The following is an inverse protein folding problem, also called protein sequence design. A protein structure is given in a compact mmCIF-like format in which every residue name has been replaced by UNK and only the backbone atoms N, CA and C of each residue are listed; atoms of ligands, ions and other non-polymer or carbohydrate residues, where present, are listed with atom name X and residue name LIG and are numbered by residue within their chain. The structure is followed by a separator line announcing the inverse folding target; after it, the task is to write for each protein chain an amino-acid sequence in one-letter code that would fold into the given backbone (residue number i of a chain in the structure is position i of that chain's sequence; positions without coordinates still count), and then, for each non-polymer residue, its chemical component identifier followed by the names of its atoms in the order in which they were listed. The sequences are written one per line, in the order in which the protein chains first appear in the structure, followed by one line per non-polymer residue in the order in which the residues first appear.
data_IF_932660837071
#
_entry.id   IF_932660837071
#
_cell.length_a   1.000
_cell.length_b   1.000
_cell.length_c   1.000
_cell.angle_alpha   90.00
_cell.angle_beta   90.00
_cell.angle_gamma   90.00
#
_symmetry.space_group_name_H-M   'P 1'
#
loop_
_entity.id
_entity.type
_entity.pdbx_description
1 polymer ?
#
# COMPACT_ATOMS: atom_id res chain seq x y z
N UNK A 1 1.65 -8.51 -15.64
CA UNK A 1 1.28 -7.70 -14.40
C UNK A 1 -0.02 -8.08 -13.58
N UNK A 2 -0.11 -8.04 -11.87
CA UNK A 2 -1.00 -8.86 -11.47
C UNK A 2 -1.51 -7.58 -10.31
N UNK A 3 -2.69 -7.55 -10.30
CA UNK A 3 -3.42 -6.01 -10.25
C UNK A 3 -3.98 -6.53 -9.04
N UNK A 4 -4.10 -5.16 -7.97
CA UNK A 4 -4.60 -5.38 -6.51
C UNK A 4 -4.71 -3.70 -6.27
N UNK A 5 -6.50 -4.58 -6.06
CA UNK A 5 -6.65 -2.78 -5.08
C UNK A 5 -6.66 -2.61 -3.65
N UNK A 6 -5.64 -1.68 -3.17
CA UNK A 6 -5.18 -1.20 -1.80
C UNK A 6 -6.56 0.07 -1.32
N UNK A 7 -7.50 -0.75 -0.17
CA UNK A 7 -7.87 0.25 0.22
C UNK A 7 -7.60 0.56 1.43
N UNK A 8 -7.62 1.55 2.10
CA UNK A 8 -6.63 2.27 3.30
C UNK A 8 -7.46 3.23 3.88
N UNK A 9 -7.84 2.70 5.60
CA UNK A 9 -8.55 4.02 6.13
C UNK A 9 -7.09 4.39 6.98
N UNK A 10 -6.95 5.97 7.47
CA UNK A 10 -5.98 6.42 8.28
C UNK A 10 -6.70 7.04 9.31
N UNK A 11 -5.90 7.36 10.71
CA UNK A 11 -6.36 8.07 11.97
C UNK A 11 -5.28 9.01 12.14
N UNK A 12 -4.57 9.83 11.30
CA UNK A 12 -3.33 10.72 10.91
C UNK A 12 -4.18 12.07 11.35
N UNK A 13 -4.10 12.70 12.62
CA UNK A 13 -4.52 14.40 12.95
C UNK A 13 -4.72 15.45 11.59
N UNK A 14 -3.62 15.15 11.00
CA UNK A 14 -3.25 15.91 10.15
C UNK A 14 -2.96 15.66 8.82
N UNK A 15 -3.64 16.07 7.66
CA UNK A 15 -3.64 15.60 6.13
C UNK A 15 -2.25 15.07 6.13
N UNK A 16 -2.25 13.74 5.20
CA UNK A 16 -0.59 13.22 4.93
C UNK A 16 -1.23 12.62 3.36
N UNK A 17 0.09 13.49 2.37
CA UNK A 17 0.15 13.41 1.09
C UNK A 17 1.45 12.89 0.64
N UNK A 18 1.39 11.41 0.14
CA UNK A 18 2.47 10.63 -0.75
C UNK A 18 2.31 9.57 -1.18
N UNK A 19 3.26 8.86 -1.03
CA UNK A 19 3.11 7.39 -2.19
C UNK A 19 3.50 6.58 -1.47
N UNK A 20 2.40 5.14 -1.36
CA UNK A 20 2.45 4.12 -1.47
C UNK A 20 3.15 2.97 -1.89
N UNK A 21 3.80 2.19 -1.50
CA UNK A 21 4.71 0.87 -1.78
C UNK A 21 4.30 -0.32 -1.23
N UNK A 22 3.72 -1.38 -1.78
CA UNK A 22 2.88 -2.49 -1.09
C UNK A 22 4.33 -3.48 -1.22
N UNK A 23 4.91 -4.20 -0.37
CA UNK A 23 5.54 -5.64 -0.30
C UNK A 23 4.45 -6.47 -0.21
N UNK A 24 4.11 -7.46 -0.30
CA UNK A 24 3.96 -8.89 -0.01
C UNK A 24 4.67 -10.41 0.58
N UNK A 25 4.99 -11.19 1.04
CA UNK A 25 6.15 -11.59 1.74
C UNK A 25 5.03 -13.21 2.13
N UNK A 26 5.83 -14.40 1.46
CA UNK A 26 5.12 -15.46 1.85
C UNK A 26 5.79 -16.18 2.86
N UNK A 27 5.07 -17.20 3.46
CA UNK A 27 5.42 -18.07 4.27
C UNK A 27 7.19 -18.57 4.21
N UNK A 28 7.19 -18.92 2.94
CA UNK A 28 8.77 -19.05 2.97
C UNK A 28 9.84 -18.17 3.00
N UNK A 29 8.97 -16.70 3.01
CA UNK A 29 9.79 -15.54 2.94
C UNK A 29 10.29 -14.65 1.59
N UNK A 30 10.02 -15.57 0.24
CA UNK A 30 10.17 -14.68 -0.47
C UNK A 30 9.01 -13.28 -0.76
N UNK A 31 9.60 -12.84 -1.57
CA UNK A 31 9.22 -11.00 -1.57
C UNK A 31 8.96 -10.66 -2.81
N UNK A 32 7.79 -9.99 -2.98
CA UNK A 32 7.38 -9.07 -4.15
C UNK A 32 7.25 -8.09 -4.12
N UNK A 33 7.68 -6.99 -4.54
CA UNK A 33 7.12 -5.10 -4.13
C UNK A 33 6.67 -4.71 -5.21
N UNK A 34 5.72 -4.05 -4.82
CA UNK A 34 4.20 -3.32 -5.89
C UNK A 34 5.06 -1.96 -6.93
N UNK A 35 5.10 -1.92 -8.30
CA UNK A 35 5.17 -0.79 -9.00
C UNK A 35 4.72 0.65 -7.77
N UNK A 36 5.29 1.44 -8.21
CA UNK A 36 5.19 2.87 -7.59
C UNK A 36 3.94 3.55 -8.10
N UNK A 37 2.91 4.01 -7.61
CA UNK A 37 2.27 4.91 -8.41
C UNK A 37 3.03 5.89 -8.99
N UNK A 38 2.35 6.12 -10.21
CA UNK A 38 2.53 7.82 -10.88
C UNK A 38 1.95 8.95 -9.67
N UNK A 39 0.84 9.04 -9.58
CA UNK A 39 0.51 10.06 -8.21
C UNK A 39 0.59 9.68 -7.08
N UNK A 40 0.84 10.87 -5.75
CA UNK A 40 0.29 11.12 -4.53
C UNK A 40 -0.75 10.86 -4.06
N UNK A 41 -0.86 10.18 -3.23
CA UNK A 41 -2.71 9.90 -2.80
C UNK A 41 -2.90 10.66 -1.60
N UNK A 42 -4.06 11.38 -1.34
CA UNK A 42 -4.00 12.01 0.14
C UNK A 42 -5.65 11.46 1.05
N UNK A 43 -4.53 11.35 2.02
CA UNK A 43 -4.88 11.00 3.47
C UNK A 43 -5.27 11.53 4.36
N UNK A 44 -7.06 11.36 4.53
CA UNK A 44 -7.26 12.37 5.49
C UNK A 44 -8.18 11.45 6.74
N UNK A 45 -8.28 12.24 7.79
CA UNK A 45 -8.45 10.76 9.05
C UNK A 45 -9.76 10.74 9.02
N UNK A 46 -10.41 9.02 8.96
CA UNK A 46 -11.17 8.31 8.63
C UNK A 46 -11.73 7.99 7.35
N UNK A 47 -10.84 8.91 6.52
CA UNK A 47 -11.52 8.70 4.68
C UNK A 47 -10.56 7.41 4.28
N UNK A 48 -11.20 6.80 3.25
CA UNK A 48 -11.08 5.21 2.99
C UNK A 48 -10.39 5.79 1.73
N UNK A 49 -8.96 5.71 0.90
CA UNK A 49 -8.70 6.03 -0.06
C UNK A 49 -8.43 4.37 -0.21
N UNK A 50 -8.60 4.65 -2.01
CA UNK A 50 -8.74 3.18 -2.96
C UNK A 50 -7.28 3.70 -3.73
N UNK A 51 -6.57 2.25 -3.73
CA UNK A 51 -4.68 2.71 -4.27
C UNK A 51 -4.86 1.58 -5.12
N UNK A 52 -4.35 1.60 -6.77
CA UNK A 52 -4.38 0.32 -7.90
C UNK A 52 -3.26 0.23 -7.74
N UNK A 53 -2.40 -1.06 -7.58
CA UNK A 53 -1.14 -1.15 -7.50
C UNK A 53 -0.81 -2.79 -8.26
N UNK A 54 0.03 -2.74 -8.91
CA UNK A 54 0.59 -3.85 -9.48
C UNK A 54 2.05 -4.52 -8.87
N UNK A 55 2.13 -5.99 -9.33
CA UNK A 55 3.20 -6.97 -9.04
C UNK A 55 3.61 -7.54 -10.36
N UNK A 56 5.04 -7.43 -10.47
CA UNK A 56 5.21 -8.04 -11.64
C UNK A 56 5.63 -9.67 -11.57
N UNK A 57 4.94 -10.29 -10.49
CA UNK A 57 4.44 -11.71 -9.81
C UNK A 57 4.04 -11.67 -9.23
N UNK A 58 2.66 -12.72 -8.90
CA UNK A 58 2.00 -13.10 -7.73
C UNK A 58 2.34 -13.96 -7.10
N UNK A 59 2.28 -13.68 -6.00
CA UNK A 59 2.79 -14.87 -4.61
C UNK A 59 1.16 -14.98 -4.11
N UNK A 60 0.90 -16.62 -4.28
CA UNK A 60 -0.48 -16.96 -4.09
C UNK A 60 -0.69 -17.07 -2.71
N UNK A 61 0.02 -17.33 -2.06
CA UNK A 61 -0.31 -18.02 0.00
C UNK A 61 0.86 -16.53 0.45
N UNK A 62 -0.30 -14.99 0.86
CA UNK A 62 0.15 -14.08 1.37
C UNK A 62 0.18 -14.38 3.02
N UNK A 63 1.55 -14.15 3.30
CA UNK A 63 1.46 -14.38 4.90
C UNK A 63 1.57 -12.82 5.73
N UNK A 64 2.43 -12.21 4.87
CA UNK A 64 2.61 -10.60 5.23
C UNK A 64 2.19 -10.02 4.42
N UNK A 65 1.73 -8.60 4.59
CA UNK A 65 1.89 -7.22 4.10
C UNK A 65 2.62 -6.07 4.77
N UNK A 66 3.53 -5.57 3.82
CA UNK A 66 4.22 -4.29 4.19
C UNK A 66 3.75 -3.20 3.68
N UNK A 67 3.65 -2.04 4.15
CA UNK A 67 3.52 -0.93 3.73
C UNK A 67 4.78 0.48 3.90
N UNK A 68 5.34 1.12 2.57
CA UNK A 68 6.05 2.09 2.84
C UNK A 68 5.14 3.17 2.57
N UNK A 69 4.97 4.24 3.19
CA UNK A 69 5.11 5.58 2.92
C UNK A 69 5.97 6.34 2.66
N UNK A 70 5.81 6.70 1.79
CA UNK A 70 6.75 7.97 1.26
C UNK A 70 6.40 9.43 0.84
N UNK A 71 6.78 10.54 0.91
CA UNK A 71 6.87 11.84 0.58
C UNK A 71 7.81 12.45 -0.59
N UNK A 72 7.99 11.40 -1.38
CA UNK A 72 9.32 11.66 -2.54
C UNK A 72 10.49 13.52 -1.66
N UNK A 73 10.39 13.82 -0.69
CA UNK A 73 11.51 14.52 0.17
C UNK A 73 12.19 13.74 1.13
N UNK A 74 13.26 13.73 0.66
CA UNK A 74 14.76 13.11 1.31
C UNK A 74 15.21 13.78 2.72
N UNK A 75 15.09 15.43 2.50
CA UNK A 75 14.94 16.33 3.22
C UNK A 75 14.01 16.61 4.16
N UNK A 76 13.88 16.65 5.09
CA UNK A 76 12.89 17.83 5.87
C UNK A 76 11.97 16.54 6.91
N UNK A 77 10.96 17.06 7.70
CA UNK A 77 10.18 16.47 8.46
C UNK A 77 10.02 15.15 8.19
N UNK A 78 10.00 13.43 8.95
CA UNK A 78 9.67 12.11 8.99
C UNK A 78 8.26 12.78 9.13
N UNK A 79 7.28 12.28 7.95
CA UNK A 79 5.96 12.38 8.30
C UNK A 79 5.50 10.92 9.04
N UNK A 80 4.90 10.07 9.71
CA UNK A 80 4.21 8.68 9.68
C UNK A 80 2.84 9.37 9.17
N UNK A 81 2.72 7.90 8.54
CA UNK A 81 1.41 7.93 8.15
C UNK A 81 0.50 6.35 9.00
N UNK A 82 -0.42 6.95 10.18
CA UNK A 82 -1.46 6.15 10.84
C UNK A 82 -2.56 5.87 9.84
N UNK A 83 -2.70 4.14 10.11
CA UNK A 83 -3.47 3.64 9.37
C UNK A 83 -4.40 3.10 10.52
N UNK A 84 -5.66 2.78 10.43
CA UNK A 84 -6.36 2.23 11.33
C UNK A 84 -7.08 1.33 10.39
N UNK A 85 -6.72 0.67 9.77
CA UNK A 85 -7.18 -0.40 8.63
C UNK A 85 -7.00 -0.61 6.93
N UNK A 86 -6.70 -1.58 6.87
CA UNK A 86 -6.08 -1.92 5.05
C UNK A 86 -6.82 -2.99 4.92
N UNK A 87 -6.61 -3.60 3.40
CA UNK A 87 -7.31 -4.14 2.63
C UNK A 87 -6.84 -4.52 1.22
N UNK A 88 -5.78 -5.34 1.51
CA UNK A 88 -5.43 -5.69 -0.28
C UNK A 88 -6.31 -6.92 -1.23
N UNK A 89 -6.74 -6.63 -2.01
CA UNK A 89 -7.54 -7.19 -2.62
C UNK A 89 -7.24 -8.04 -3.89
N UNK A 90 -7.02 -8.91 -4.39
CA UNK A 90 -6.84 -9.44 -6.06
C UNK A 90 -7.82 -9.18 -7.13
N UNK A 91 -7.62 -8.39 -8.08
CA UNK A 91 -8.56 -7.81 -9.06
C UNK A 91 -8.47 -8.90 -10.00
N UNK A 92 -7.15 -9.85 -10.26
CA UNK A 92 -6.73 -11.35 -11.20
C UNK A 92 -7.73 -12.37 -10.13
N UNK A 93 -7.39 -12.20 -9.22
CA UNK A 93 -8.43 -13.47 -8.45
C UNK A 93 -8.82 -13.24 -7.38
N UNK A 94 -10.32 -12.63 -7.25
CA UNK A 94 -11.03 -12.00 -6.52
C UNK A 94 -11.83 -12.73 -5.30
N UNK A 95 -11.49 -14.01 -5.06
CA UNK A 95 -12.15 -15.29 -4.42
C UNK A 95 -11.22 -16.04 -3.45
N UNK A 96 -9.54 -15.25 -3.42
CA UNK A 96 -8.50 -15.42 -2.12
C UNK A 96 -8.72 -14.71 -1.47
#
# INVERSE_FOLDING_TARGET
VYNYLLDITTWNKSIRRGFIKVKIIDSAGNTVESQMNREASTFQQYKRVKILTGFHQDIEKIAKISLTFSTKTLIGPKHKLRILQMKLKSLNNPKR
#
